data_IF_355927148219
#
_entry.id   IF_355927148219
#
_cell.length_a   1.000
_cell.length_b   1.000
_cell.length_c   1.000
_cell.angle_alpha   90.00
_cell.angle_beta   90.00
_cell.angle_gamma   90.00
#
_symmetry.space_group_name_H-M   'P 1'
#
loop_
_entity.id
_entity.type
_entity.pdbx_description
1 polymer ?
#
# COMPACT_ATOMS: atom_id res chain seq x y z
N UNK A 1 18.33 5.38 -12.27
CA UNK A 1 17.55 4.26 -13.31
C UNK A 1 17.46 4.51 -13.76
N UNK A 2 17.05 3.77 -15.32
CA UNK A 2 16.48 3.78 -15.86
C UNK A 2 14.70 4.38 -16.27
N UNK A 3 14.32 5.34 -16.69
CA UNK A 3 13.00 6.21 -17.18
C UNK A 3 12.20 4.81 -17.16
N UNK A 4 12.19 3.88 -17.81
CA UNK A 4 11.37 2.79 -18.08
C UNK A 4 11.26 1.86 -16.59
N UNK A 5 12.11 1.85 -15.74
CA UNK A 5 12.07 0.99 -14.66
C UNK A 5 11.37 1.78 -13.05
N UNK A 6 11.45 3.47 -13.67
CA UNK A 6 11.22 4.49 -12.56
C UNK A 6 9.83 4.56 -11.56
N UNK A 7 8.99 3.59 -12.10
CA UNK A 7 7.46 2.65 -11.39
C UNK A 7 8.27 1.81 -9.78
N UNK A 8 9.35 1.68 -10.17
CA UNK A 8 9.83 0.12 -9.83
C UNK A 8 10.54 0.98 -8.21
N UNK A 9 10.34 2.16 -8.17
CA UNK A 9 11.79 3.02 -7.14
C UNK A 9 10.58 3.66 -6.21
N UNK A 10 10.78 2.60 -5.11
CA UNK A 10 9.84 2.97 -4.00
C UNK A 10 10.18 4.73 -2.99
N UNK A 11 11.16 5.01 -3.51
CA UNK A 11 11.47 6.49 -3.00
C UNK A 11 10.96 7.12 -3.72
N UNK A 12 10.77 7.11 -5.30
CA UNK A 12 9.99 7.99 -6.05
C UNK A 12 8.65 7.52 -5.89
N UNK A 13 8.13 6.74 -5.50
CA UNK A 13 6.38 6.03 -5.35
C UNK A 13 6.45 6.71 -4.12
N UNK A 14 7.40 6.82 -3.03
CA UNK A 14 6.65 7.30 -1.57
C UNK A 14 6.99 8.17 -1.85
N UNK A 15 7.75 9.46 -2.45
CA UNK A 15 7.56 11.08 -2.36
C UNK A 15 6.67 11.50 -3.14
N UNK A 16 6.06 10.54 -4.29
CA UNK A 16 5.32 10.92 -5.26
C UNK A 16 3.70 11.15 -3.87
N UNK A 17 3.77 9.79 -3.17
CA UNK A 17 2.61 9.55 -2.46
C UNK A 17 2.50 11.01 -1.61
N UNK A 18 3.35 11.17 -0.79
CA UNK A 18 3.46 12.40 0.47
C UNK A 18 2.81 13.49 -0.66
N UNK A 19 3.69 14.13 -1.68
CA UNK A 19 3.11 15.19 -2.46
C UNK A 19 1.92 14.94 -2.88
N UNK A 20 1.19 13.89 -2.55
CA UNK A 20 -0.45 14.08 -3.18
C UNK A 20 -1.16 13.89 -2.48
N UNK A 21 -0.84 12.72 -1.37
CA UNK A 21 -1.90 12.94 0.06
C UNK A 21 -1.56 13.88 0.81
N UNK A 22 -0.61 14.62 0.76
CA UNK A 22 -0.29 15.75 2.42
C UNK A 22 0.00 15.07 3.20
N UNK A 23 0.24 13.51 3.60
CA UNK A 23 0.35 12.60 5.05
C UNK A 23 1.93 12.89 4.87
N UNK A 24 2.33 13.34 5.80
CA UNK A 24 4.01 13.87 6.38
C UNK A 24 4.69 12.75 7.80
N UNK A 25 3.46 12.80 8.47
CA UNK A 25 3.13 12.06 10.27
C UNK A 25 2.68 10.56 9.94
N UNK A 26 2.77 9.72 10.37
CA UNK A 26 2.64 8.09 10.80
C UNK A 26 2.59 7.20 9.75
N UNK A 27 1.63 6.16 9.52
CA UNK A 27 2.12 4.83 8.94
C UNK A 27 1.45 4.97 7.79
N UNK A 28 2.00 4.98 6.61
CA UNK A 28 1.73 4.62 5.48
C UNK A 28 0.83 4.16 5.11
N UNK A 29 0.57 2.27 5.51
CA UNK A 29 0.04 1.54 6.03
C UNK A 29 -0.93 1.78 6.58
N UNK A 30 -2.15 2.66 7.10
CA UNK A 30 -2.97 2.93 8.33
C UNK A 30 -4.19 1.84 8.20
N UNK A 31 -4.50 1.39 9.29
CA UNK A 31 -5.52 0.28 10.18
C UNK A 31 -6.37 0.99 9.43
N UNK A 32 -7.43 -0.36 8.70
CA UNK A 32 -8.71 -0.31 7.90
C UNK A 32 -9.63 -0.86 8.89
N UNK A 33 -11.23 -0.04 9.07
CA UNK A 33 -12.10 -0.82 9.54
C UNK A 33 -13.03 -1.63 8.76
N UNK A 34 -14.17 -2.06 9.29
CA UNK A 34 -15.07 -2.69 8.60
C UNK A 34 -15.43 -1.30 7.08
N UNK A 35 -15.45 -2.05 6.40
CA UNK A 35 -16.56 -1.41 4.80
C UNK A 35 -15.20 -0.42 4.18
N UNK A 36 -13.85 -1.31 4.52
CA UNK A 36 -12.36 -0.47 3.88
C UNK A 36 -12.29 1.24 4.43
N UNK A 37 -12.87 1.32 5.41
CA UNK A 37 -12.84 2.90 5.90
C UNK A 37 -11.68 2.95 6.21
N UNK A 38 -10.81 3.89 6.27
CA UNK A 38 -9.32 3.81 7.06
C UNK A 38 -9.69 4.15 8.01
N UNK A 39 -9.10 4.11 9.35
CA UNK A 39 -8.88 4.38 10.90
C UNK A 39 -8.48 5.78 10.54
N UNK A 40 -9.04 6.75 11.71
CA UNK A 40 -9.11 7.98 11.96
C UNK A 40 -7.41 7.96 12.97
N UNK A 41 -7.38 7.18 13.76
CA UNK A 41 -6.49 6.43 14.51
C UNK A 41 -5.17 6.23 13.59
N UNK A 42 -4.27 7.00 14.03
CA UNK A 42 -3.02 6.68 13.63
C UNK A 42 -2.13 5.83 13.93
N UNK A 43 -2.76 4.54 13.42
CA UNK A 43 -2.60 2.71 14.01
C UNK A 43 -2.11 2.11 12.43
N UNK A 44 -0.91 1.29 13.17
CA UNK A 44 -0.54 0.64 11.80
C UNK A 44 -1.93 -0.79 11.27
N UNK A 45 -1.58 -0.85 9.69
CA UNK A 45 -2.56 -2.10 9.30
C UNK A 45 -1.64 -3.38 10.12
N UNK A 46 -2.54 -4.34 10.42
CA UNK A 46 -1.76 -5.43 10.70
C UNK A 46 -1.43 -6.39 9.39
N UNK A 47 -0.48 -7.17 10.34
CA UNK A 47 0.32 -8.22 8.90
C UNK A 47 -0.72 -8.62 7.76
N UNK A 48 -1.69 -9.42 9.02
CA UNK A 48 -2.99 -9.64 8.21
C UNK A 48 -3.85 -9.46 7.51
N UNK A 49 -4.28 -7.64 7.36
CA UNK A 49 -4.76 -6.80 6.58
C UNK A 49 -4.04 -6.57 5.86
N UNK A 50 -2.40 -6.57 5.91
CA UNK A 50 -2.03 -6.14 4.71
C UNK A 50 -1.67 -7.26 3.45
N UNK A 51 -1.81 -8.20 3.83
CA UNK A 51 -1.63 -9.86 3.38
C UNK A 51 -2.92 -10.02 2.33
N UNK A 52 -3.81 -9.72 3.21
CA UNK A 52 -5.24 -9.81 2.07
C UNK A 52 -5.61 -8.85 1.67
N UNK A 53 -5.13 -7.36 1.43
CA UNK A 53 -5.16 -6.31 0.06
C UNK A 53 -4.27 -6.47 -0.89
N UNK A 54 -2.96 -6.77 -0.10
CA UNK A 54 -1.97 -7.50 -0.84
C UNK A 54 -2.30 -8.17 -2.35
N UNK A 55 -3.01 -9.92 -1.23
CA UNK A 55 -3.60 -10.66 -2.56
C UNK A 55 -4.74 -10.53 -3.60
N UNK A 56 -5.51 -9.17 -2.60
CA UNK A 56 -6.69 -8.45 -3.96
C UNK A 56 -6.13 -7.71 -4.92
N UNK A 57 -4.50 -6.84 -4.91
CA UNK A 57 -4.36 -6.37 -5.65
C UNK A 57 -3.87 -7.18 -6.38
N UNK A 58 -2.87 -8.04 -6.22
CA UNK A 58 -2.45 -9.19 -7.26
C UNK A 58 -3.27 -10.15 -8.23
N UNK A 59 -4.65 -9.99 -7.71
CA UNK A 59 -5.84 -10.76 -8.28
C UNK A 59 -6.35 -9.35 -9.41
N UNK A 60 -6.33 -8.30 -8.51
CA UNK A 60 -6.92 -7.40 -10.00
C UNK A 60 -6.22 -6.94 -11.19
N UNK A 61 -4.32 -7.49 -10.99
CA UNK A 61 -3.51 -7.41 -12.17
C UNK A 61 -3.16 -8.65 -12.78
N UNK A 62 -3.91 -9.76 -12.55
CA UNK A 62 -4.49 -10.95 -13.10
C UNK A 62 -2.70 -11.95 -12.33
N UNK A 63 -2.10 -11.29 -11.65
CA UNK A 63 -1.44 -12.25 -10.80
C UNK A 63 -1.56 -13.26 -9.71
N UNK A 64 -1.30 -14.74 -9.51
CA UNK A 64 -1.67 -15.72 -8.94
C UNK A 64 -1.42 -14.84 -7.36
N UNK A 65 -1.80 -14.85 -6.67
CA UNK A 65 -2.11 -14.76 -5.31
C UNK A 65 -0.81 -15.64 -4.35
N UNK A 66 -1.47 -17.25 -4.68
CA UNK A 66 -1.05 -18.24 -4.30
C UNK A 66 0.52 -18.50 -3.58
N UNK A 67 1.50 -18.21 -4.35
CA UNK A 67 2.88 -17.76 -4.22
C UNK A 67 3.68 -16.72 -3.41
N UNK A 68 2.54 -16.01 -2.98
CA UNK A 68 2.68 -15.20 -2.30
C UNK A 68 2.26 -15.02 -0.43
N UNK A 69 1.07 -16.09 0.13
CA UNK A 69 0.93 -16.12 1.28
C UNK A 69 -0.19 -16.09 1.15
#
# INVERSE_FOLDING_TARGET
MPDQYAHLCVVRAYLRWILVSGITEGYVFRKMRANDRIAEENEPMTSEQFLEMFRNNLVDVGVDPLPYG
#
